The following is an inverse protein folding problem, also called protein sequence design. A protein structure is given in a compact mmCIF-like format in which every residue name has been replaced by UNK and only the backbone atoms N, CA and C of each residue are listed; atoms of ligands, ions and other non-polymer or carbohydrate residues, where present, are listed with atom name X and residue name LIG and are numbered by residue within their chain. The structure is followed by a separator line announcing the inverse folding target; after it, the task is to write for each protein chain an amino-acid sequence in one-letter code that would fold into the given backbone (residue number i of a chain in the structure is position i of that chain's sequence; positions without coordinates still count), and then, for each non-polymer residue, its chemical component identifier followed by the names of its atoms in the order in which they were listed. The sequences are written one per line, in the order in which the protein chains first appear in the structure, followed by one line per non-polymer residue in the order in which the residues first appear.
data_IF_092112560021
#
_entry.id   IF_092112560021
#
_cell.length_a   1.000
_cell.length_b   1.000
_cell.length_c   1.000
_cell.angle_alpha   90.00
_cell.angle_beta   90.00
_cell.angle_gamma   90.00
#
_symmetry.space_group_name_H-M   'P 1'
#
loop_
_entity.id
_entity.type
_entity.pdbx_description
1 polymer ?
#
# COMPACT_ATOMS: atom_id res chain seq x y z
N UNK A 1 -8.04 -6.99 -23.06
CA UNK A 1 -9.80 -6.44 -22.78
C UNK A 1 -8.45 -4.87 -22.81
N UNK A 2 -9.07 -3.71 -22.86
CA UNK A 2 -9.11 -2.69 -22.07
C UNK A 2 -9.28 -2.21 -20.85
N UNK A 3 -8.26 -1.66 -20.34
CA UNK A 3 -8.88 -1.24 -18.91
C UNK A 3 -10.21 -0.52 -19.11
N UNK A 4 -11.17 -0.90 -17.75
CA UNK A 4 -12.26 -0.34 -17.81
C UNK A 4 -12.46 0.49 -16.77
N UNK A 5 -13.18 1.93 -17.43
CA UNK A 5 -13.01 3.55 -16.52
C UNK A 5 -14.31 3.87 -16.46
N UNK A 6 -15.33 3.42 -16.59
CA UNK A 6 -17.10 4.01 -16.73
C UNK A 6 -17.62 3.07 -15.96
N UNK A 7 -18.53 2.94 -15.28
CA UNK A 7 -19.53 2.36 -15.14
C UNK A 7 -20.61 1.44 -16.21
N UNK A 8 -20.52 2.33 -17.12
CA UNK A 8 -21.09 1.45 -18.36
C UNK A 8 -20.09 0.29 -19.12
N UNK A 9 -18.82 0.57 -19.10
CA UNK A 9 -17.91 -0.44 -19.46
C UNK A 9 -18.06 -1.50 -18.30
N UNK A 10 -17.81 -1.23 -16.77
CA UNK A 10 -18.41 -1.97 -15.88
C UNK A 10 -19.76 -3.36 -16.33
N UNK A 11 -20.61 -2.53 -16.60
CA UNK A 11 -21.99 -3.74 -16.98
C UNK A 11 -21.55 -4.31 -18.24
N UNK A 12 -21.30 -3.84 -19.07
CA UNK A 12 -21.20 -4.32 -20.44
C UNK A 12 -20.42 -5.87 -20.08
N UNK A 13 -19.24 -5.82 -19.47
CA UNK A 13 -18.40 -6.61 -18.97
C UNK A 13 -18.78 -7.46 -17.72
N UNK A 14 -20.15 -6.97 -17.11
CA UNK A 14 -20.75 -8.30 -16.40
C UNK A 14 -19.88 -8.36 -15.00
N UNK A 15 -19.22 -7.16 -14.54
CA UNK A 15 -19.00 -6.65 -12.98
C UNK A 15 -20.02 -5.89 -12.35
N UNK A 16 -20.75 -5.13 -12.59
CA UNK A 16 -22.20 -4.22 -12.33
C UNK A 16 -23.42 -4.81 -13.12
N UNK A 17 -24.35 -5.33 -12.36
CA UNK A 17 -25.49 -5.43 -12.82
C UNK A 17 -26.29 -4.27 -13.19
N UNK A 18 -26.95 -4.41 -14.07
CA UNK A 18 -27.35 -3.83 -15.20
C UNK A 18 -28.41 -2.03 -14.41
N UNK A 19 -29.19 -3.00 -13.17
CA UNK A 19 -29.63 -2.25 -12.12
C UNK A 19 -29.26 -1.14 -11.40
N UNK A 20 -28.22 -1.82 -11.22
CA UNK A 20 -27.14 -0.85 -10.57
C UNK A 20 -26.43 0.22 -11.38
N UNK A 21 -26.28 0.32 -12.40
CA UNK A 21 -25.15 0.97 -13.15
C UNK A 21 -25.87 2.66 -12.18
N UNK A 22 -26.84 2.90 -12.03
CA UNK A 22 -27.18 4.49 -12.27
C UNK A 22 -26.31 5.04 -10.95
N UNK A 23 -26.90 4.39 -9.85
CA UNK A 23 -25.86 4.18 -8.51
C UNK A 23 -24.58 4.37 -8.68
N UNK A 24 -23.83 3.34 -9.40
CA UNK A 24 -22.34 3.38 -9.65
C UNK A 24 -21.96 4.49 -10.47
N UNK A 25 -22.59 5.15 -11.54
CA UNK A 25 -21.98 6.15 -12.26
C UNK A 25 -22.18 7.34 -11.24
N UNK A 26 -22.98 7.46 -9.86
CA UNK A 26 -22.90 8.24 -8.85
C UNK A 26 -21.77 8.60 -8.45
N UNK A 27 -20.89 6.63 -7.69
CA UNK A 27 -19.82 7.01 -7.14
C UNK A 27 -18.50 7.13 -8.36
N UNK A 28 -18.79 6.80 -9.31
CA UNK A 28 -17.43 7.11 -10.31
C UNK A 28 -17.65 8.68 -10.81
N UNK A 29 -18.82 9.21 -10.41
CA UNK A 29 -18.50 10.73 -11.00
C UNK A 29 -17.67 11.55 -9.78
N UNK A 30 -18.02 10.64 -8.62
CA UNK A 30 -17.11 11.08 -7.54
C UNK A 30 -15.30 10.47 -7.11
N UNK A 31 -15.29 9.12 -7.20
CA UNK A 31 -13.96 8.92 -7.17
C UNK A 31 -13.95 7.69 -8.49
N UNK A 32 -12.25 8.24 -8.59
CA UNK A 32 -12.22 7.39 -10.23
C UNK A 32 -12.06 5.98 -10.38
N UNK A 33 -12.41 5.16 -11.46
CA UNK A 33 -12.51 4.03 -11.59
C UNK A 33 -11.79 3.75 -12.62
N UNK A 34 -10.72 2.34 -12.55
CA UNK A 34 -10.04 2.01 -13.66
C UNK A 34 -10.05 0.55 -13.22
N UNK A 35 -9.93 -0.55 -13.71
CA UNK A 35 -9.91 -1.76 -13.64
C UNK A 35 -8.88 -2.13 -14.89
N UNK A 36 -7.72 -2.49 -14.93
CA UNK A 36 -6.88 -3.54 -15.85
C UNK A 36 -7.35 -4.55 -15.76
N UNK A 37 -6.95 -5.44 -17.49
CA UNK A 37 -7.41 -6.82 -17.93
C UNK A 37 -7.22 -7.48 -16.85
N UNK A 38 -5.73 -7.53 -16.33
CA UNK A 38 -5.47 -8.30 -15.46
C UNK A 38 -5.47 -8.59 -14.42
N UNK A 39 -6.58 -7.43 -13.72
CA UNK A 39 -7.05 -7.72 -12.40
C UNK A 39 -8.68 -8.12 -12.54
N UNK A 40 -9.30 -7.57 -13.95
CA UNK A 40 -10.45 -8.26 -14.31
C UNK A 40 -10.42 -9.31 -14.52
N UNK A 41 -9.51 -9.97 -14.85
CA UNK A 41 -9.43 -11.24 -15.09
C UNK A 41 -9.14 -12.27 -13.91
N UNK A 42 -9.04 -11.41 -12.66
CA UNK A 42 -9.29 -12.47 -11.37
C UNK A 42 -9.85 -12.67 -10.78
N UNK A 43 -11.41 -11.62 -11.45
CA UNK A 43 -12.35 -11.64 -10.70
C UNK A 43 -13.70 -12.71 -10.92
N UNK A 44 -14.14 -13.14 -10.27
CA UNK A 44 -15.33 -14.16 -10.16
C UNK A 44 -16.44 -13.43 -10.25
N UNK A 45 -17.07 -13.07 -11.34
CA UNK A 45 -18.31 -12.67 -11.15
C UNK A 45 -19.56 -13.67 -11.17
N UNK A 46 -19.72 -14.44 -10.49
CA UNK A 46 -20.64 -15.36 -9.21
C UNK A 46 -20.53 -15.31 -8.12
N UNK A 47 -19.15 -14.81 -7.45
CA UNK A 47 -19.08 -14.77 -5.99
C UNK A 47 -19.46 -13.30 -5.66
N UNK A 48 -20.51 -13.17 -5.39
CA UNK A 48 -20.60 -11.02 -4.71
C UNK A 48 -19.87 -11.01 -3.84
N UNK A 49 -18.95 -11.74 -2.90
CA UNK A 49 -18.31 -11.45 -1.89
C UNK A 49 -16.83 -11.17 -2.34
N UNK A 50 -16.19 -11.61 -4.44
CA UNK A 50 -14.90 -11.95 -4.47
C UNK A 50 -14.07 -10.79 -4.00
N UNK A 51 -13.14 -11.55 -3.59
CA UNK A 51 -11.96 -10.37 -2.50
C UNK A 51 -11.52 -9.51 -3.60
N UNK A 52 -11.20 -9.85 -5.05
CA UNK A 52 -10.74 -8.46 -6.07
C UNK A 52 -12.14 -7.70 -6.28
N UNK A 53 -12.96 -8.22 -6.79
CA UNK A 53 -14.34 -7.37 -7.14
C UNK A 53 -14.20 -6.71 -5.74
N UNK A 54 -14.26 -6.61 -4.79
CA UNK A 54 -14.58 -5.59 -3.56
C UNK A 54 -13.56 -4.88 -3.45
N UNK A 55 -11.70 -4.91 -3.81
CA UNK A 55 -10.87 -4.16 -3.83
C UNK A 55 -11.35 -3.29 -4.87
N UNK A 56 -11.70 -3.36 -6.38
CA UNK A 56 -11.12 -2.29 -7.03
C UNK A 56 -12.76 -2.20 -7.73
N UNK A 57 -14.10 -2.89 -7.75
CA UNK A 57 -15.17 -2.39 -8.40
C UNK A 57 -16.17 -1.72 -7.76
N UNK A 58 -16.17 -0.44 -8.06
CA UNK A 58 -17.38 0.59 -7.31
C UNK A 58 -18.52 0.05 -6.44
N UNK A 59 -18.63 0.35 -5.12
CA UNK A 59 -20.21 -0.48 -4.57
C UNK A 59 -20.70 0.74 -3.79
N UNK A 60 -22.17 1.26 -3.70
CA UNK A 60 -22.87 1.85 -3.57
C UNK A 60 -22.46 2.37 -1.87
N UNK A 61 -21.85 1.45 -1.42
CA UNK A 61 -21.66 1.75 0.06
C UNK A 61 -20.06 2.82 0.24
N UNK A 62 -19.55 3.41 -0.65
CA UNK A 62 -18.68 4.46 -1.26
C UNK A 62 -19.07 5.72 -1.07
N UNK A 63 -20.84 5.60 -1.20
CA UNK A 63 -21.55 7.26 -0.89
C UNK A 63 -21.78 7.40 0.59
N UNK A 64 -21.93 6.41 1.46
CA UNK A 64 -21.91 6.29 2.93
C UNK A 64 -21.03 7.11 3.68
N UNK A 65 -21.39 8.19 3.99
CA UNK A 65 -20.35 9.10 5.17
C UNK A 65 -20.43 8.56 6.39
N UNK A 66 -18.96 8.67 7.00
CA UNK A 66 -18.99 8.43 8.47
C UNK A 66 -18.92 9.36 9.33
N UNK A 67 -19.04 9.78 10.65
CA UNK A 67 -19.08 10.97 11.09
C UNK A 67 -17.15 11.22 11.70
N UNK A 68 -16.52 10.26 11.48
CA UNK A 68 -15.46 9.72 11.96
C UNK A 68 -14.25 9.52 10.12
N UNK A 69 -15.14 10.43 9.30
CA UNK A 69 -14.10 10.18 7.62
C UNK A 69 -13.91 11.53 8.00
N UNK A 70 -12.11 11.09 7.36
CA UNK A 70 -11.63 12.63 7.22
C UNK A 70 -11.26 12.76 5.99
N UNK A 71 -11.00 14.30 4.99
CA UNK A 71 -10.65 14.06 3.80
C UNK A 71 -8.92 13.98 3.44
N UNK A 72 -8.48 14.22 4.36
CA UNK A 72 -7.42 14.02 4.51
C UNK A 72 -6.96 13.05 5.70
N UNK A 73 -6.88 11.76 5.66
CA UNK A 73 -6.62 11.18 7.13
C UNK A 73 -5.88 10.53 7.76
N UNK A 74 -4.40 10.87 6.87
CA UNK A 74 -3.04 10.72 7.09
C UNK A 74 -2.38 12.49 7.89
N UNK A 75 -3.39 13.73 7.14
CA UNK A 75 -2.39 14.62 7.28
C UNK A 75 -1.39 14.63 6.54
N UNK A 76 -1.30 14.61 5.22
CA UNK A 76 -0.04 14.64 4.05
C UNK A 76 -0.50 16.40 3.80
N UNK A 77 -1.59 17.38 4.02
CA UNK A 77 -1.42 18.25 3.76
C UNK A 77 -0.87 19.39 4.71
N UNK A 78 -1.28 18.89 5.97
CA UNK A 78 0.05 19.94 6.65
C UNK A 78 1.24 19.63 6.78
N UNK A 79 1.99 18.73 6.47
CA UNK A 79 2.98 18.71 6.02
C UNK A 79 3.71 18.45 4.60
N UNK A 80 2.53 19.38 3.64
CA UNK A 80 3.43 19.43 2.48
C UNK A 80 4.04 20.59 2.05
N UNK A 81 5.81 21.31 2.59
CA UNK A 81 6.16 22.47 1.97
C UNK A 81 6.52 22.79 1.16
N UNK A 82 6.37 22.07 0.30
CA UNK A 82 6.17 22.40 -1.36
C UNK A 82 5.53 21.42 -2.35
N UNK A 83 4.86 22.03 -3.29
CA UNK A 83 4.48 20.85 -4.15
C UNK A 83 5.21 19.50 -4.77
N UNK A 84 4.31 18.65 -4.17
CA UNK A 84 4.93 17.37 -4.39
C UNK A 84 5.66 16.31 -3.41
N UNK A 85 6.00 17.49 -2.12
CA UNK A 85 6.43 16.75 -0.63
C UNK A 85 5.90 16.66 0.19
N UNK A 86 5.36 15.25 0.77
CA UNK A 86 5.32 15.34 1.86
C UNK A 86 6.29 15.10 3.26
N UNK A 87 6.67 16.08 4.10
CA UNK A 87 7.86 16.13 5.06
C UNK A 87 7.45 15.64 6.70
N UNK A 88 6.61 14.43 6.95
CA UNK A 88 6.29 14.25 8.33
C UNK A 88 7.42 13.94 9.37
N UNK A 89 8.50 13.52 8.83
CA UNK A 89 8.94 12.70 9.45
C UNK A 89 10.97 13.00 9.49
N UNK A 90 11.46 13.33 10.63
CA UNK A 90 12.60 13.87 10.11
C UNK A 90 13.89 13.45 9.33
N UNK A 91 14.01 12.26 9.03
CA UNK A 91 14.67 11.74 8.19
C UNK A 91 14.19 11.04 6.61
N UNK A 92 13.10 11.46 6.28
CA UNK A 92 12.24 10.72 5.50
C UNK A 92 11.29 11.48 4.42
N UNK A 93 10.98 11.67 3.39
CA UNK A 93 9.94 12.52 2.65
C UNK A 93 9.22 11.27 1.95
N UNK A 94 8.33 12.08 1.17
CA UNK A 94 7.44 11.25 0.44
C UNK A 94 7.47 12.11 -1.05
N UNK A 95 7.87 12.06 -2.59
CA UNK A 95 7.83 12.96 -3.30
C UNK A 95 6.39 11.77 -4.38
N UNK A 96 5.93 12.80 -4.39
CA UNK A 96 4.19 12.75 -4.97
C UNK A 96 4.64 12.84 -6.29
N UNK A 97 5.10 12.00 -7.25
CA UNK A 97 5.60 12.63 -8.96
C UNK A 97 3.65 12.40 -9.64
N UNK A 98 2.79 11.78 -9.00
CA UNK A 98 2.02 12.06 -10.24
C UNK A 98 0.67 11.41 -9.22
N UNK A 99 -0.39 12.03 -10.13
CA UNK A 99 -2.04 11.66 -9.06
C UNK A 99 -2.95 10.28 -9.75
N UNK A 100 -2.31 9.77 -10.82
CA UNK A 100 -2.75 8.84 -11.48
C UNK A 100 -2.35 7.37 -11.06
N UNK A 101 -3.31 6.46 -11.29
CA UNK A 101 -2.83 5.15 -11.03
C UNK A 101 -3.14 4.09 -12.55
N UNK A 102 -2.55 3.23 -12.34
CA UNK A 102 -3.31 1.82 -13.48
C UNK A 102 -4.65 1.68 -12.67
N UNK A 103 -4.74 0.89 -11.97
CA UNK A 103 -5.78 1.12 -10.89
C UNK A 103 -6.18 1.90 -9.62
N UNK A 104 -7.49 2.34 -9.35
CA UNK A 104 -7.98 2.85 -8.31
C UNK A 104 -8.68 2.32 -7.38
N UNK A 105 -8.01 1.55 -6.18
CA UNK A 105 -8.40 0.72 -5.19
C UNK A 105 -9.32 1.17 -4.50
N UNK A 106 -10.44 0.70 -4.37
CA UNK A 106 -11.70 1.43 -3.46
C UNK A 106 -11.32 2.36 -2.10
N UNK A 107 -10.75 1.07 -1.46
CA UNK A 107 -9.57 1.30 -0.21
C UNK A 107 -8.88 2.48 0.35
N UNK A 108 -8.69 2.86 -0.89
CA UNK A 108 -7.36 4.40 -1.34
C UNK A 108 -7.93 5.42 -0.18
N UNK A 109 -6.58 5.72 0.74
CA UNK A 109 -6.86 6.89 1.13
C UNK A 109 -6.54 8.33 0.77
N UNK A 110 -5.77 8.38 0.03
CA UNK A 110 -5.77 9.32 -1.42
C UNK A 110 -6.61 9.14 -2.29
N UNK A 111 -8.16 8.76 -2.05
CA UNK A 111 -9.10 8.68 -3.03
C UNK A 111 -9.85 10.25 -3.48
N UNK A 112 -9.26 10.90 -2.59
CA UNK A 112 -10.31 12.94 -2.62
C UNK A 112 -8.72 13.44 -4.19
N UNK A 113 -7.74 12.77 -4.08
CA UNK A 113 -6.63 13.41 -4.46
C UNK A 113 -6.31 13.20 -5.47
N UNK A 114 -6.52 11.67 -5.74
CA UNK A 114 -6.01 10.93 -6.75
C UNK A 114 -6.83 10.43 -7.85
N UNK A 115 -6.48 10.60 -9.48
CA UNK A 115 -8.04 10.45 -10.36
C UNK A 115 -7.06 11.31 -11.72
N UNK A 116 -8.22 11.16 -12.38
CA UNK A 116 -7.95 11.40 -14.43
C UNK A 116 -7.92 13.27 -14.26
N UNK A 117 -8.75 13.76 -13.24
CA UNK A 117 -9.22 15.30 -13.25
C UNK A 117 -7.94 15.86 -12.65
N UNK A 118 -7.01 15.13 -12.28
CA UNK A 118 -6.06 15.85 -11.38
C UNK A 118 -4.46 16.09 -12.48
N UNK A 119 -3.48 16.53 -12.37
CA UNK A 119 -2.14 16.74 -13.22
C UNK A 119 -1.81 15.46 -13.11
N UNK A 120 -1.44 14.98 -14.78
CA UNK A 120 -1.08 13.26 -14.86
C UNK A 120 0.43 13.26 -14.07
N UNK A 121 1.20 14.56 -13.99
CA UNK A 121 2.11 14.16 -13.26
C UNK A 121 2.94 15.69 -12.64
N UNK A 122 3.63 15.21 -12.06
CA UNK A 122 4.26 16.95 -11.17
C UNK A 122 4.88 17.59 -12.10
N UNK A 123 4.76 19.03 -12.40
CA UNK A 123 5.40 19.87 -13.68
C UNK A 123 7.03 19.59 -13.60
N UNK A 124 7.19 20.24 -14.47
CA UNK A 124 8.95 20.45 -14.38
C UNK A 124 9.54 21.29 -13.38
N UNK A 125 8.73 22.01 -13.10
CA UNK A 125 9.16 23.54 -12.54
C UNK A 125 8.89 22.80 -10.66
N UNK A 126 7.72 22.30 -10.33
CA UNK A 126 7.33 22.18 -8.99
C UNK A 126 8.57 21.11 -9.03
N UNK A 127 8.45 20.26 -9.76
CA UNK A 127 10.01 18.63 -9.71
C UNK A 127 11.05 19.41 -9.26
N UNK A 128 11.82 20.60 -9.98
CA UNK A 128 12.69 20.96 -9.52
C UNK A 128 12.83 21.95 -7.89
N UNK A 129 12.09 22.43 -7.89
CA UNK A 129 11.52 22.79 -6.38
C UNK A 129 11.68 21.44 -5.48
N UNK A 130 10.72 20.56 -5.36
CA UNK A 130 11.13 19.68 -4.78
C UNK A 130 12.11 19.07 -4.52
N UNK A 131 12.84 18.89 -5.63
CA UNK A 131 14.83 18.19 -5.52
C UNK A 131 15.10 19.21 -4.50
N UNK A 132 15.32 20.60 -5.36
CA UNK A 132 15.71 21.63 -4.33
C UNK A 132 15.26 21.21 -3.05
N UNK A 133 13.94 21.42 -2.34
CA UNK A 133 13.65 20.98 -0.57
C UNK A 133 14.64 20.19 -0.35
N UNK A 134 14.67 18.98 -1.06
CA UNK A 134 14.78 17.90 -0.99
C UNK A 134 16.66 18.11 -0.23
N UNK A 135 17.15 19.00 -1.38
CA UNK A 135 18.46 18.94 -1.22
C UNK A 135 18.98 19.91 0.06
N UNK A 136 18.05 20.90 0.09
CA UNK A 136 18.25 22.07 1.12
C UNK A 136 18.12 21.32 2.82
N UNK A 137 17.33 19.75 2.50
CA UNK A 137 17.28 19.52 4.25
C UNK A 137 18.11 18.14 4.60
N UNK A 138 19.62 18.23 5.10
CA UNK A 138 20.50 17.57 5.04
C UNK A 138 20.10 16.19 6.01
N UNK A 139 19.07 16.46 7.01
CA UNK A 139 18.77 15.50 8.32
C UNK A 139 17.77 14.41 6.97
N UNK A 140 17.26 14.72 5.77
CA UNK A 140 16.53 13.91 4.68
C UNK A 140 17.65 12.25 4.07
N UNK A 141 17.36 11.52 4.68
CA UNK A 141 18.07 10.17 4.59
C UNK A 141 17.47 8.92 3.81
N UNK A 142 16.19 9.37 3.24
CA UNK A 142 14.93 8.76 2.50
C UNK A 142 14.01 9.43 1.92
N UNK A 143 14.14 9.19 0.51
CA UNK A 143 12.87 9.68 -0.61
C UNK A 143 12.33 8.75 -0.97
N UNK A 144 10.70 8.65 -0.62
CA UNK A 144 9.89 7.31 -1.09
C UNK A 144 9.01 8.31 -2.13
N UNK A 145 9.44 7.52 -3.27
CA UNK A 145 8.39 7.78 -4.57
C UNK A 145 7.15 7.22 -4.34
N UNK A 146 6.17 8.52 -4.43
CA UNK A 146 4.59 7.86 -4.31
C UNK A 146 3.56 8.73 -5.29
N UNK A 147 2.41 8.65 -4.17
CA UNK A 147 1.66 9.84 -5.12
C UNK A 147 0.33 9.18 -5.65
N UNK A 148 -0.03 8.88 -7.15
CA UNK A 148 -0.66 7.91 -7.29
C UNK A 148 0.54 6.63 -7.58
N UNK A 149 0.80 5.78 -8.54
CA UNK A 149 1.51 5.15 -8.98
C UNK A 149 2.84 5.62 -9.51
N UNK A 150 3.77 5.77 -9.01
CA UNK A 150 4.86 6.60 -9.81
C UNK A 150 5.58 5.53 -11.21
N UNK A 151 5.06 4.22 -11.01
CA UNK A 151 5.46 2.78 -11.95
C UNK A 151 4.86 3.53 -13.20
N UNK A 152 3.44 4.15 -13.12
CA UNK A 152 3.41 4.30 -14.59
C UNK A 152 3.58 5.38 -15.33
N UNK A 153 4.97 6.11 -15.03
CA UNK A 153 5.38 7.25 -15.64
C UNK A 153 6.93 6.33 -16.31
N UNK A 154 6.90 6.89 -17.33
CA UNK A 154 7.76 6.75 -18.17
C UNK A 154 8.87 6.09 -17.83
N UNK A 155 10.17 4.91 -18.42
CA UNK A 155 11.48 4.75 -18.11
C UNK A 155 12.35 6.24 -17.92
N UNK A 156 12.20 6.87 -18.78
CA UNK A 156 12.98 8.75 -18.92
C UNK A 156 12.44 9.38 -18.40
N UNK A 157 11.26 9.46 -17.82
CA UNK A 157 10.97 10.31 -16.76
C UNK A 157 11.58 9.76 -15.26
N UNK A 158 11.17 8.61 -14.86
CA UNK A 158 11.98 7.84 -13.78
C UNK A 158 13.30 7.61 -13.91
N UNK A 159 14.11 7.51 -14.72
CA UNK A 159 15.64 7.54 -14.94
C UNK A 159 16.02 9.23 -14.49
N UNK A 160 15.42 10.02 -15.07
CA UNK A 160 15.86 11.22 -14.72
C UNK A 160 15.43 11.72 -13.41
N UNK A 161 14.42 11.51 -12.73
CA UNK A 161 14.00 11.64 -11.22
C UNK A 161 15.14 10.89 -10.48
N UNK A 162 15.33 9.60 -10.59
CA UNK A 162 16.32 8.86 -10.10
C UNK A 162 17.23 9.73 -10.30
N UNK A 163 18.22 9.73 -11.26
CA UNK A 163 19.54 10.23 -11.62
C UNK A 163 19.23 11.67 -10.15
N UNK A 164 18.39 12.63 -10.13
CA UNK A 164 18.57 13.99 -9.63
C UNK A 164 18.19 13.22 -8.31
N UNK A 165 17.71 12.50 -7.96
CA UNK A 165 17.90 12.04 -6.23
C UNK A 165 19.28 11.21 -5.72
N UNK A 166 19.66 10.68 -6.72
CA UNK A 166 21.25 9.82 -6.93
C UNK A 166 22.12 11.08 -6.61
N UNK A 167 21.87 12.00 -7.04
CA UNK A 167 23.45 13.44 -7.01
C UNK A 167 22.92 13.88 -5.34
N UNK A 168 22.02 14.06 -4.84
CA UNK A 168 22.03 14.32 -3.32
C UNK A 168 22.50 13.81 -2.54
N UNK A 169 24.26 13.42 -1.80
CA UNK A 169 24.91 13.14 -1.22
C UNK A 169 24.38 12.28 0.10
N UNK A 170 23.57 13.31 0.76
CA UNK A 170 22.85 13.12 2.53
C UNK A 170 21.39 11.61 2.14
N UNK A 171 20.88 11.94 0.69
CA UNK A 171 19.75 10.83 0.64
C UNK A 171 20.57 9.69 0.40
N UNK A 172 20.50 8.53 1.19
CA UNK A 172 21.18 7.19 1.17
C UNK A 172 20.14 6.10 0.95
N UNK A 173 18.75 6.45 0.51
CA UNK A 173 17.90 5.04 0.23
C UNK A 173 17.07 6.24 -0.53
N UNK A 174 16.48 5.44 -1.41
CA UNK A 174 15.36 5.98 -2.44
C UNK A 174 14.36 4.43 -2.23
N UNK A 175 13.20 4.79 -1.56
CA UNK A 175 11.65 3.40 -2.07
C UNK A 175 10.99 4.00 -2.71
N UNK A 176 10.18 3.26 -3.98
CA UNK A 176 8.98 3.66 -4.53
C UNK A 176 8.27 2.32 -3.65
N UNK A 177 6.75 3.28 -3.75
CA UNK A 177 5.37 2.75 -3.71
C UNK A 177 5.01 2.53 -4.86
N UNK A 178 4.29 1.16 -4.93
CA UNK A 178 3.52 0.95 -6.02
C UNK A 178 2.59 -0.60 -6.57
N UNK A 179 1.72 -0.37 -6.84
CA UNK A 179 0.86 -1.43 -7.11
C UNK A 179 1.02 -2.16 -8.75
N UNK A 180 1.61 -1.81 -9.33
CA UNK A 180 1.74 -1.77 -11.00
C UNK A 180 2.50 -3.34 -10.98
N UNK A 181 2.87 -3.89 -10.12
CA UNK A 181 3.57 -5.06 -10.27
C UNK A 181 2.46 -6.35 -10.49
N UNK A 182 1.13 -5.81 -9.80
CA UNK A 182 -0.38 -7.04 -9.88
C UNK A 182 -1.06 -6.40 -10.68
N UNK A 183 -1.53 -4.82 -11.12
CA UNK A 183 -2.38 -4.29 -11.62
C UNK A 183 -2.05 -4.49 -13.01
N UNK A 184 -0.47 -3.86 -13.51
CA UNK A 184 -0.37 -4.18 -15.01
C UNK A 184 1.30 -4.75 -14.96
N UNK A 185 1.61 -6.08 -15.00
CA UNK A 185 2.82 -7.02 -14.87
C UNK A 185 3.32 -6.66 -16.10
N UNK A 186 2.93 -6.45 -17.42
CA UNK A 186 3.71 -6.58 -18.77
C UNK A 186 4.44 -4.89 -18.42
N UNK A 187 3.95 -4.32 -17.28
CA UNK A 187 4.82 -2.71 -17.83
C UNK A 187 6.12 -2.83 -16.69
N UNK A 188 6.55 -4.32 -16.13
CA UNK A 188 8.01 -3.92 -15.32
C UNK A 188 8.42 -4.71 -16.40
N UNK A 189 9.06 -3.90 -16.65
CA UNK A 189 10.18 -4.59 -18.12
C UNK A 189 11.74 -4.35 -17.80
N UNK A 190 12.10 -4.78 -18.57
CA UNK A 190 13.56 -4.93 -18.11
C UNK A 190 14.47 -3.26 -18.36
N UNK A 191 13.92 -2.67 -19.09
CA UNK A 191 13.86 -0.61 -18.95
C UNK A 191 13.16 -0.09 -18.06
N UNK A 192 12.27 -0.64 -17.84
CA UNK A 192 11.66 0.40 -16.70
C UNK A 192 12.31 -0.20 -15.24
N UNK A 193 12.79 -1.61 -14.94
CA UNK A 193 13.91 -1.80 -13.88
C UNK A 193 14.90 -1.39 -14.32
N UNK A 194 16.03 -1.07 -15.65
CA UNK A 194 17.19 -0.36 -15.18
C UNK A 194 17.18 1.12 -14.75
N UNK A 195 15.28 1.75 -15.24
CA UNK A 195 15.44 3.04 -14.50
C UNK A 195 15.04 3.42 -13.27
N UNK A 196 14.83 2.60 -12.76
CA UNK A 196 14.88 2.76 -11.22
C UNK A 196 15.75 2.43 -10.21
N UNK A 197 16.57 1.52 -11.05
CA UNK A 197 18.03 1.04 -10.58
C UNK A 197 19.26 2.00 -10.56
N UNK A 198 19.88 2.84 -9.62
CA UNK A 198 20.73 3.78 -9.51
C UNK A 198 22.23 2.88 -8.70
N UNK A 199 23.13 3.25 -9.23
CA UNK A 199 24.17 2.48 -8.66
C UNK A 199 24.88 2.87 -7.48
N UNK A 200 24.61 3.99 -6.85
CA UNK A 200 25.32 5.03 -5.43
C UNK A 200 24.37 4.69 -4.55
N UNK A 201 23.04 4.22 -4.46
CA UNK A 201 22.39 4.10 -3.64
C UNK A 201 21.07 3.16 -3.65
N UNK A 202 21.33 2.11 -3.01
CA UNK A 202 20.07 1.16 -2.55
C UNK A 202 18.55 2.14 -3.22
N UNK A 203 17.99 0.97 -4.07
CA UNK A 203 16.40 1.27 -3.96
C UNK A 203 15.60 0.27 -3.60
N UNK A 204 14.62 0.60 -2.45
CA UNK A 204 13.37 -0.31 -2.68
C UNK A 204 12.16 -0.14 -3.31
N UNK A 205 11.32 -1.48 -3.51
CA UNK A 205 10.17 -1.37 -4.22
C UNK A 205 9.41 -2.00 -2.94
N UNK A 206 8.39 -1.32 -2.60
CA UNK A 206 7.15 -1.65 -1.46
C UNK A 206 6.36 -2.42 -2.55
N UNK A 207 5.70 -3.58 -2.96
CA UNK A 207 4.58 -3.82 -3.68
C UNK A 207 3.46 -3.55 -2.76
N UNK A 208 2.18 -3.16 -3.44
CA UNK A 208 0.73 -3.22 -2.78
C UNK A 208 0.30 -4.18 -3.14
N UNK A 209 -0.09 -5.58 -1.67
CA UNK A 209 -1.04 -6.56 -2.52
C UNK A 209 -1.91 -6.93 -1.20
N UNK A 210 -3.06 -7.15 -1.39
CA UNK A 210 -3.83 -7.72 -0.45
C UNK A 210 -4.73 -8.98 -0.10
N UNK A 211 -4.23 -9.62 -1.49
CA UNK A 211 -4.87 -11.01 -1.17
C UNK A 211 -3.78 -11.95 -2.51
N UNK A 212 -3.75 -12.97 -1.59
CA UNK A 212 -2.93 -13.89 -2.91
C UNK A 212 -3.31 -13.90 -3.95
N UNK A 213 -4.57 -13.99 -4.40
CA UNK A 213 -4.76 -13.97 -5.96
C UNK A 213 -4.43 -13.24 -6.72
N UNK A 214 -3.79 -12.25 -5.99
CA UNK A 214 -3.14 -10.90 -6.86
C UNK A 214 -1.87 -11.52 -7.54
N UNK A 215 -1.11 -12.57 -6.82
CA UNK A 215 0.19 -12.59 -7.17
C UNK A 215 0.06 -13.98 -8.36
N UNK A 216 -0.45 -13.51 -9.30
CA UNK A 216 -0.50 -14.73 -10.53
C UNK A 216 1.10 -14.86 -11.15
N UNK A 217 0.73 -15.91 -12.11
CA UNK A 217 1.92 -16.01 -12.73
C UNK A 217 2.96 -14.57 -13.69
N UNK A 218 2.36 -14.10 -13.94
CA UNK A 218 2.81 -13.00 -14.45
C UNK A 218 3.22 -11.84 -13.14
N UNK A 219 2.61 -11.62 -12.14
CA UNK A 219 2.72 -10.78 -11.27
C UNK A 219 4.06 -11.36 -10.39
N UNK A 220 4.10 -12.60 -10.15
CA UNK A 220 5.35 -13.47 -9.57
C UNK A 220 6.79 -13.15 -10.60
N UNK A 221 6.48 -13.36 -11.84
CA UNK A 221 7.70 -12.90 -12.95
C UNK A 221 8.16 -11.20 -13.11
N UNK A 222 7.21 -10.53 -12.60
CA UNK A 222 7.34 -8.73 -13.06
C UNK A 222 8.27 -8.75 -11.44
N UNK A 223 7.55 -8.95 -9.88
CA UNK A 223 8.38 -9.18 -9.42
C UNK A 223 10.00 -10.00 -8.76
N UNK A 224 10.46 -10.81 -9.96
CA UNK A 224 11.48 -11.67 -10.40
C UNK A 224 12.18 -10.87 -10.86
N UNK A 225 11.67 -10.24 -12.24
CA UNK A 225 12.27 -8.99 -12.67
C UNK A 225 13.20 -7.88 -12.29
N UNK A 226 12.49 -7.49 -11.02
CA UNK A 226 13.24 -6.58 -10.15
C UNK A 226 14.41 -7.15 -8.73
N UNK A 227 13.58 -8.04 -8.58
CA UNK A 227 14.45 -8.83 -7.29
C UNK A 227 15.87 -9.77 -7.88
N UNK A 228 15.78 -10.18 -8.97
CA UNK A 228 16.95 -10.53 -9.99
C UNK A 228 18.29 -9.59 -10.30
N UNK A 229 17.65 -8.46 -10.45
CA UNK A 229 18.48 -7.39 -10.42
C UNK A 229 19.45 -6.72 -9.25
N UNK A 230 18.70 -7.31 -8.13
CA UNK A 230 19.21 -7.08 -6.56
C UNK A 230 18.45 -6.12 -5.77
N UNK A 231 16.56 -5.68 -6.33
CA UNK A 231 16.28 -4.73 -5.79
C UNK A 231 15.37 -5.32 -4.63
N UNK A 232 15.95 -5.04 -3.52
CA UNK A 232 15.22 -5.58 -2.16
C UNK A 232 13.78 -4.79 -2.83
N UNK A 233 12.66 -5.96 -2.03
CA UNK A 233 10.85 -6.15 -2.16
C UNK A 233 10.06 -5.91 -1.14
N UNK A 234 9.70 -4.91 -0.67
CA UNK A 234 8.71 -5.30 0.28
C UNK A 234 7.34 -4.97 0.25
N UNK A 235 6.39 -5.71 0.98
CA UNK A 235 5.45 -5.55 1.02
C UNK A 235 4.48 -4.32 1.79
N UNK A 236 3.60 -3.50 1.06
CA UNK A 236 2.34 -3.05 1.95
C UNK A 236 1.47 -3.38 1.50
N UNK A 237 0.49 -4.20 2.81
CA UNK A 237 -0.54 -4.96 2.49
C UNK A 237 -1.82 -3.86 3.59
N UNK A 238 -3.09 -3.29 3.46
CA UNK A 238 -3.84 -3.07 4.11
C UNK A 238 -4.73 -3.69 4.60
N UNK A 239 -5.22 -4.28 5.89
CA UNK A 239 -6.42 -4.95 6.32
C UNK A 239 -7.50 -4.39 6.31
N UNK A 240 -8.53 -5.29 5.33
CA UNK A 240 -9.45 -5.12 4.65
C UNK A 240 -10.52 -6.11 5.14
N UNK A 241 -11.85 -5.57 5.47
CA UNK A 241 -12.77 -6.58 5.73
C UNK A 241 -13.53 -7.66 4.82
N UNK A 242 -13.53 -9.21 5.14
CA UNK A 242 -14.05 -9.83 3.93
C UNK A 242 -13.28 -9.73 2.58
N UNK A 243 -12.02 -9.19 3.02
CA UNK A 243 -11.14 -9.68 1.65
C UNK A 243 -9.82 -10.28 2.14
N UNK A 244 -8.84 -10.11 3.53
CA UNK A 244 -7.84 -10.63 3.93
C UNK A 244 -8.22 -10.56 5.18
N UNK A 245 -9.35 -10.30 5.85
CA UNK A 245 -9.36 -10.73 7.13
C UNK A 245 -9.84 -11.49 7.96
N UNK A 246 -9.40 -13.02 7.02
CA UNK A 246 -9.48 -14.10 7.56
C UNK A 246 -7.95 -14.95 7.71
N UNK A 247 -7.43 -15.29 8.71
CA UNK A 247 -6.38 -15.67 9.54
C UNK A 247 -5.54 -17.04 8.21
N UNK A 248 -6.97 -17.57 7.56
CA UNK A 248 -6.00 -18.85 6.45
C UNK A 248 -5.68 -18.20 5.33
N UNK A 249 -6.72 -16.97 4.61
CA UNK A 249 -6.14 -15.88 4.13
C UNK A 249 -4.61 -15.17 4.13
N UNK A 250 -4.99 -14.46 4.98
CA UNK A 250 -3.55 -13.42 5.80
C UNK A 250 -2.25 -14.86 5.81
N UNK A 251 -2.34 -15.95 6.06
CA UNK A 251 -0.98 -16.92 6.39
C UNK A 251 -0.81 -17.17 4.75
N UNK A 252 -1.75 -17.68 3.92
CA UNK A 252 -1.36 -17.87 2.63
C UNK A 252 -0.45 -16.18 1.43
N UNK A 253 -1.22 -15.22 1.79
CA UNK A 253 -0.58 -14.23 1.62
C UNK A 253 0.34 -13.85 2.04
N UNK A 254 0.92 -14.11 3.31
CA UNK A 254 2.02 -13.78 3.57
C UNK A 254 3.41 -14.84 3.36
N UNK A 255 2.58 -15.82 2.99
CA UNK A 255 3.75 -16.81 2.50
C UNK A 255 4.30 -16.91 1.21
N UNK A 256 2.97 -16.75 0.14
CA UNK A 256 2.97 -16.13 -1.42
C UNK A 256 4.00 -14.99 -1.21
N UNK A 257 3.85 -13.94 -0.68
CA UNK A 257 5.01 -12.86 -0.51
C UNK A 257 6.41 -13.36 -0.39
N UNK A 258 6.61 -14.24 0.72
CA UNK A 258 8.25 -14.76 0.76
C UNK A 258 8.72 -15.62 -0.22
N UNK A 259 7.79 -16.25 -1.13
CA UNK A 259 7.43 -17.25 -1.78
C UNK A 259 8.30 -16.37 -2.97
N UNK A 260 8.09 -15.14 -3.47
CA UNK A 260 8.27 -14.13 -4.40
C UNK A 260 9.28 -13.49 -4.05
N UNK A 261 10.32 -13.58 -2.80
CA UNK A 261 11.22 -12.35 -2.32
C UNK A 261 10.61 -11.39 -1.92
N UNK A 262 9.30 -11.13 -1.44
CA UNK A 262 8.57 -10.32 -1.11
C UNK A 262 8.45 -9.97 0.24
N UNK A 263 9.87 -9.17 1.41
CA UNK A 263 9.59 -9.22 2.81
C UNK A 263 8.03 -8.64 2.97
N UNK A 264 7.17 -9.60 3.79
CA UNK A 264 6.22 -8.75 4.53
C UNK A 264 6.49 -7.97 5.15
N UNK A 265 6.25 -6.09 5.05
CA UNK A 265 6.68 -5.59 5.67
C UNK A 265 5.73 -4.62 6.45
N UNK A 266 4.95 -3.60 6.15
CA UNK A 266 3.78 -3.05 6.80
C UNK A 266 2.41 -4.21 6.71
N UNK A 267 1.44 -4.39 7.88
CA UNK A 267 -0.26 -4.78 7.64
C UNK A 267 -0.46 -2.87 7.54
N UNK A 268 -0.89 -2.45 7.43
CA UNK A 268 -1.67 -1.38 7.56
C UNK A 268 -3.36 -1.54 8.27
N UNK A 269 -3.50 -1.30 9.12
CA UNK A 269 -4.67 -0.70 9.31
C UNK A 269 -5.29 0.04 8.29
N UNK A 270 -7.19 0.24 7.85
CA UNK A 270 -7.67 1.03 7.20
C UNK A 270 -7.29 2.44 7.86
N UNK A 271 -7.23 3.25 6.81
CA UNK A 271 -7.56 4.69 7.17
C UNK A 271 -8.79 5.24 7.01
N UNK A 272 -9.38 6.50 7.73
CA UNK A 272 -10.31 7.24 7.53
C UNK A 272 -10.76 7.56 6.47
N UNK A 273 -10.47 7.10 5.43
CA UNK A 273 -11.37 7.80 4.33
C UNK A 273 -12.40 7.75 3.92
N UNK A 274 -13.11 9.30 3.52
CA UNK A 274 -14.61 9.21 3.16
C UNK A 274 -14.93 7.65 2.18
N UNK A 275 -16.09 7.05 2.54
CA UNK A 275 -16.38 5.84 1.52
C UNK A 275 -15.87 5.08 1.50
N UNK A 276 -14.92 4.57 2.47
CA UNK A 276 -13.96 3.41 2.56
C UNK A 276 -14.45 2.61 3.63
N UNK A 277 -15.55 2.98 4.48
CA UNK A 277 -16.06 2.54 6.21
C UNK A 277 -16.36 1.08 5.82
N UNK A 278 -16.71 0.48 4.74
CA UNK A 278 -17.50 -0.74 4.22
C UNK A 278 -16.49 -1.92 4.67
N UNK A 279 -14.68 -1.13 4.18
CA UNK A 279 -13.84 -1.98 3.91
C UNK A 279 -13.02 -2.68 5.55
N UNK A 280 -13.15 -1.40 6.58
CA UNK A 280 -12.85 -1.23 7.27
C UNK A 280 -12.80 -2.16 8.16
N UNK A 281 -11.94 -2.67 9.53
CA UNK A 281 -12.25 -3.67 10.39
C UNK A 281 -11.75 -2.97 11.77
N UNK A 282 -12.10 -3.37 12.86
CA UNK A 282 -11.89 -3.14 14.21
C UNK A 282 -10.38 -3.81 14.12
N UNK A 283 -9.79 -2.67 15.50
CA UNK A 283 -8.28 -3.01 16.05
C UNK A 283 -7.69 -4.02 15.98
N UNK A 284 -9.44 -4.45 17.13
CA UNK A 284 -8.75 -5.90 18.10
C UNK A 284 -8.75 -7.46 17.03
N UNK A 285 -9.96 -7.32 16.14
CA UNK A 285 -9.23 -8.15 15.01
C UNK A 285 -8.17 -8.53 14.51
N UNK A 286 -7.64 -7.20 14.20
CA UNK A 286 -6.27 -7.14 12.83
C UNK A 286 -5.16 -7.27 14.53
N UNK A 287 -5.42 -7.24 15.62
CA UNK A 287 -4.40 -7.93 16.61
C UNK A 287 -4.40 -9.70 17.15
N UNK A 288 -5.96 -9.73 16.29
CA UNK A 288 -6.18 -11.42 16.87
C UNK A 288 -5.55 -12.28 15.80
N UNK A 289 -5.57 -11.56 14.42
CA UNK A 289 -5.46 -12.02 13.00
C UNK A 289 -3.68 -12.19 13.62
N UNK A 290 -3.09 -10.66 14.05
CA UNK A 290 -1.35 -10.96 14.02
C UNK A 290 -0.84 -12.34 15.43
N UNK A 291 -1.59 -12.35 16.32
CA UNK A 291 -1.39 -13.42 17.33
C UNK A 291 -1.81 -14.55 16.41
N UNK A 292 -2.38 -15.26 15.64
CA UNK A 292 -2.72 -16.20 14.68
C UNK A 292 -1.57 -16.86 13.68
N UNK A 293 -1.22 -15.50 13.47
CA UNK A 293 -0.32 -15.53 12.27
C UNK A 293 1.02 -16.07 13.31
N UNK A 294 1.20 -15.46 14.15
CA UNK A 294 2.51 -15.60 14.93
C UNK A 294 3.04 -16.88 15.27
N UNK A 295 1.87 -17.94 15.53
CA UNK A 295 2.11 -19.16 15.90
C UNK A 295 1.68 -20.14 14.78
N UNK A 296 1.74 -19.63 13.55
CA UNK A 296 1.30 -20.76 12.53
C UNK A 296 2.79 -20.17 11.20
N UNK A 297 2.67 -18.87 11.33
CA UNK A 297 3.88 -18.80 9.76
C UNK A 297 5.01 -18.27 10.59
N UNK A 298 5.91 -18.24 9.71
CA UNK A 298 7.35 -18.22 9.92
C UNK A 298 7.71 -16.89 10.45
N UNK A 299 8.84 -16.54 11.23
CA UNK A 299 9.37 -15.16 10.97
C UNK A 299 9.32 -14.76 9.93
N UNK A 300 9.84 -14.54 9.19
CA UNK A 300 10.25 -14.24 7.64
C UNK A 300 8.12 -13.73 6.75
N UNK A 301 7.76 -14.30 7.36
CA UNK A 301 5.66 -14.06 6.87
C UNK A 301 5.09 -13.10 8.48
N UNK A 302 5.92 -12.44 8.93
CA UNK A 302 5.50 -11.33 9.99
C UNK A 302 5.78 -9.65 9.57
N UNK A 303 4.36 -9.75 9.67
CA UNK A 303 4.39 -8.01 8.96
C UNK A 303 4.31 -7.27 10.57
N UNK A 304 4.63 -5.93 10.46
CA UNK A 304 4.46 -5.39 11.55
C UNK A 304 2.77 -4.78 11.11
N UNK A 305 1.97 -4.59 11.91
CA UNK A 305 0.73 -4.29 12.17
C UNK A 305 0.39 -2.48 12.83
N UNK A 306 0.76 -1.76 12.05
CA UNK A 306 0.23 -0.40 12.11
C UNK A 306 -1.18 0.58 11.99
N UNK A 307 -1.10 1.64 12.75
CA UNK A 307 -1.98 2.70 12.49
C UNK A 307 -1.30 4.07 12.00
N UNK A 308 -1.74 4.49 10.96
CA UNK A 308 -1.31 5.87 10.55
C UNK A 308 -2.25 6.98 11.45
N UNK A 309 -1.81 7.24 12.36
CA UNK A 309 -2.82 8.00 13.26
C UNK A 309 -3.08 9.38 12.44
N UNK A 310 -4.40 9.72 12.81
CA UNK A 310 -5.38 10.89 12.21
C UNK A 310 -4.79 12.53 12.81
N UNK A 311 -4.62 13.11 11.89
CA UNK A 311 -3.70 14.47 11.65
C UNK A 311 -2.09 14.59 11.80
N UNK A 312 -1.86 13.61 11.30
CA UNK A 312 -0.75 13.30 10.68
C UNK A 312 0.55 13.42 11.66
N UNK A 313 0.34 12.51 12.79
CA UNK A 313 1.33 11.90 13.85
C UNK A 313 1.43 10.88 13.52
N UNK A 314 1.42 10.60 12.39
CA UNK A 314 2.69 8.98 11.89
C UNK A 314 1.97 7.83 12.46
N UNK A 315 2.61 6.83 12.16
CA UNK A 315 2.75 5.72 12.18
C UNK A 315 2.83 4.87 13.62
N UNK A 316 2.08 4.40 14.50
CA UNK A 316 2.66 3.57 15.54
C UNK A 316 1.87 2.16 15.21
N UNK A 317 2.80 1.11 15.71
CA UNK A 317 2.58 -0.33 15.70
C UNK A 317 1.61 -0.33 16.85
N UNK A 318 0.39 -0.90 16.49
CA UNK A 318 -0.62 -1.44 17.22
C UNK A 318 -1.04 -2.91 16.84
N UNK A 319 0.04 -3.74 16.79
CA UNK A 319 0.34 -5.31 16.84
C UNK A 319 -0.08 -5.29 18.19
N UNK A 320 -0.48 -7.03 18.55
CA UNK A 320 -0.60 -7.40 20.17
C UNK A 320 0.17 -7.20 21.12
N UNK A 321 -0.05 -7.22 22.48
CA UNK A 321 1.41 -6.65 23.13
C UNK A 321 1.48 -8.27 23.92
N UNK A 322 2.38 -8.91 23.90
CA UNK A 322 2.98 -10.04 24.51
C UNK A 322 3.53 -9.99 25.72
N UNK A 323 4.05 -8.55 26.15
CA UNK A 323 4.65 -8.16 27.28
C UNK A 323 3.38 -7.58 28.12
N UNK A 324 2.72 -8.90 28.56
CA UNK A 324 1.45 -8.33 29.48
C UNK A 324 1.64 -8.45 30.79
N UNK A 325 2.74 -7.96 31.89
CA UNK A 325 2.84 -7.58 32.74
C UNK A 325 4.20 -7.32 33.25
N UNK A 326 4.61 -6.40 33.82
CA UNK A 326 5.45 -5.69 34.15
C UNK A 326 5.54 -5.75 36.19
N UNK A 327 7.11 -6.92 36.33
CA UNK A 327 6.82 -7.07 38.08
C UNK A 327 8.31 -5.95 38.56
N UNK A 328 8.23 -6.21 39.55
CA UNK A 328 9.26 -6.02 40.09
C UNK A 328 10.72 -6.76 40.52
N UNK A 329 11.95 -6.02 40.09
CA UNK A 329 13.02 -6.85 40.08
C UNK A 329 13.61 -6.93 38.25
N UNK A 330 12.48 -6.18 37.73
CA UNK A 330 12.80 -6.80 36.36
C UNK A 330 12.08 -7.90 35.47
N UNK A 331 11.32 -8.57 36.20
CA UNK A 331 10.86 -9.67 36.02
C UNK A 331 9.33 -9.07 35.76
N UNK A 332 9.00 -10.21 34.21
CA UNK A 332 7.91 -9.38 33.48
C UNK A 332 7.18 -11.24 33.16
N UNK A 333 5.73 -10.96 32.73
CA UNK A 333 4.93 -12.00 32.64
C UNK A 333 4.86 -11.52 31.01
N UNK A 334 5.49 -12.63 29.96
CA UNK A 334 5.11 -13.22 28.71
C UNK A 334 4.58 -14.13 28.05
N UNK A 335 3.30 -13.96 27.41
CA UNK A 335 2.79 -14.52 26.54
C UNK A 335 3.37 -15.11 25.11
N UNK A 336 3.48 -16.68 24.98
CA UNK A 336 4.16 -17.33 24.13
C UNK A 336 2.60 -17.54 22.96
N UNK A 337 3.53 -18.16 21.68
CA UNK A 337 2.72 -18.62 20.62
C UNK A 337 1.35 -19.04 20.41
N UNK A 338 1.25 -20.12 21.76
CA UNK A 338 0.16 -20.61 22.11
C UNK A 338 -0.81 -20.43 22.93
N UNK A 339 -0.49 -18.39 23.39
CA UNK A 339 -1.24 -17.88 24.19
C UNK A 339 -1.02 -18.35 25.97
N UNK A 340 0.12 -19.25 26.07
CA UNK A 340 0.18 -19.27 27.73
C UNK A 340 1.38 -18.19 28.35
N UNK A 341 1.24 -17.84 29.17
CA UNK A 341 1.56 -17.02 29.89
C UNK A 341 3.00 -17.63 30.82
N UNK A 342 4.32 -16.96 30.87
CA UNK A 342 5.45 -17.55 31.25
C UNK A 342 6.50 -15.97 32.05
N UNK A 343 6.41 -16.78 33.00
CA UNK A 343 7.50 -15.85 33.67
C UNK A 343 8.94 -15.24 33.27
N UNK A 344 9.61 -14.20 33.25
CA UNK A 344 10.81 -13.99 32.59
C UNK A 344 11.42 -13.54 33.70
N UNK A 345 12.63 -13.35 34.07
CA UNK A 345 13.42 -14.62 34.02
C UNK A 345 12.53 -15.44 35.01
N UNK A 346 12.54 -17.10 34.78
CA UNK A 346 11.94 -18.25 35.51
C UNK A 346 12.37 -18.27 36.82
N UNK A 347 11.89 -18.28 38.32
CA UNK A 347 11.97 -18.84 39.29
C UNK A 347 12.92 -19.21 39.50
N UNK A 348 14.40 -18.92 39.87
CA UNK A 348 14.96 -20.17 40.23
C UNK A 348 14.34 -21.54 41.36
N UNK A 349 14.44 -22.08 40.93
CA UNK A 349 14.20 -23.48 42.18
C UNK A 349 14.67 -23.75 43.08
#
# INVERSE_FOLDING_TARGET
MTTLRTAAQLCEHGFVAPERQKIIETVTGRYAVAVPEALAGLIDRNDPHDPIARQFIPDAKELVHRPEDLADPIGDDVHSPVDGIVHRYPDRVLLKLTHVCAVYCRFCFRREMVGPKKPIQLSPAKLADAIKYIRTQPQIWEVILTGGDPLILSPRRLRSVMKSLAAIDHVKVIRIHTRMPVADPKRITADLVRAIKVKRKPTYVAVHINHPRELTQQARAACARMADTGIPLLSQTVLLAGINDMPEVMEDLMRALVECRIKPYYLHHGDLAPGTGHLRTDIGRGQDLMRRLRGRASGLCQPIYVLDIPGGHGKSPIGPNYLTQREANNAAIIEDFKGVQHRYPARQR
#
